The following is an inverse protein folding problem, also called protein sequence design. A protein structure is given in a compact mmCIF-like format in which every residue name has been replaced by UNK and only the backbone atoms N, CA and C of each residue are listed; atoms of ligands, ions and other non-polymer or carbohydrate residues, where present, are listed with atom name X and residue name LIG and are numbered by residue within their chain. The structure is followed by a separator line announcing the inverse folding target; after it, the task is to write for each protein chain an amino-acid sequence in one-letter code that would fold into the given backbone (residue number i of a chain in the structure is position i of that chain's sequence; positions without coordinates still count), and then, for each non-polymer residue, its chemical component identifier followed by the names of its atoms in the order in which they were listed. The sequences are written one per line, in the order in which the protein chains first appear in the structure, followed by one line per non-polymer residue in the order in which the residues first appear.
data_IF_815573453564
#
_entry.id   IF_815573453564
#
_cell.length_a   1.000
_cell.length_b   1.000
_cell.length_c   1.000
_cell.angle_alpha   90.00
_cell.angle_beta   90.00
_cell.angle_gamma   90.00
#
_symmetry.space_group_name_H-M   'P 1'
#
loop_
_entity.id
_entity.type
_entity.pdbx_description
1 polymer ?
#
# COMPACT_ATOMS: atom_id res chain seq x y z
N UNK A 1 17.38 -2.51 -8.15
CA UNK A 1 16.74 -1.48 -7.40
C UNK A 1 15.39 -0.68 -7.41
N UNK A 2 14.44 -1.50 -7.56
CA UNK A 2 13.00 -1.45 -7.53
C UNK A 2 12.36 -1.66 -6.34
N UNK A 3 12.71 -3.43 -5.66
CA UNK A 3 11.94 -4.08 -4.57
C UNK A 3 12.25 -3.21 -3.39
N UNK A 4 13.36 -2.86 -2.93
CA UNK A 4 13.52 -1.51 -1.87
C UNK A 4 13.12 -0.27 -1.87
N UNK A 5 12.98 0.45 -2.82
CA UNK A 5 12.02 1.82 -3.05
C UNK A 5 10.87 1.61 -3.22
N UNK A 6 10.32 0.41 -3.67
CA UNK A 6 8.98 0.05 -3.49
C UNK A 6 8.18 0.34 -2.10
N UNK A 7 9.23 -0.86 -1.19
CA UNK A 7 9.26 -1.38 0.20
C UNK A 7 8.39 -0.34 1.13
N UNK A 8 10.07 0.69 1.09
CA UNK A 8 10.25 2.33 1.34
C UNK A 8 8.74 3.07 1.28
N UNK A 9 8.21 3.16 0.05
CA UNK A 9 7.25 3.72 -0.51
C UNK A 9 5.86 2.86 0.26
N UNK A 10 5.73 1.33 0.15
CA UNK A 10 4.81 1.33 0.81
C UNK A 10 4.77 1.86 1.89
N UNK A 11 5.88 1.22 2.83
CA UNK A 11 6.03 1.41 4.90
C UNK A 11 5.52 2.84 4.79
N UNK A 12 5.90 3.47 4.17
CA UNK A 12 5.13 5.25 4.37
C UNK A 12 4.15 5.39 4.37
N UNK A 13 3.30 4.91 2.89
CA UNK A 13 1.92 4.74 2.83
C UNK A 13 0.93 4.14 4.26
N UNK A 14 1.70 2.88 4.31
CA UNK A 14 1.39 2.06 5.15
C UNK A 14 0.75 3.20 6.36
N UNK A 15 1.94 3.34 6.97
CA UNK A 15 1.63 4.31 8.56
C UNK A 15 0.93 5.34 8.25
N UNK A 16 0.67 6.21 7.09
CA UNK A 16 -0.27 7.16 6.80
C UNK A 16 -1.61 6.33 6.84
N UNK A 17 -2.12 6.00 6.58
CA UNK A 17 -2.80 4.85 6.61
C UNK A 17 -3.76 4.48 7.80
N UNK A 18 -2.75 3.94 8.62
CA UNK A 18 -2.79 3.61 9.72
C UNK A 18 -2.74 4.80 10.64
N UNK A 19 -2.37 5.87 10.44
CA UNK A 19 -2.21 6.76 11.37
C UNK A 19 -3.87 7.68 11.09
N UNK A 20 -4.32 7.35 10.29
CA UNK A 20 -5.72 8.18 9.74
C UNK A 20 -5.69 9.01 8.84
N UNK A 21 -4.74 9.30 8.12
CA UNK A 21 -4.07 9.99 7.59
C UNK A 21 -4.60 9.51 5.62
N UNK A 22 -5.66 9.43 5.25
CA UNK A 22 -5.62 8.61 3.84
C UNK A 22 -6.45 9.96 3.00
N UNK A 23 -5.45 10.67 2.20
CA UNK A 23 -6.05 11.39 1.45
C UNK A 23 -6.52 11.05 0.19
N UNK A 24 -7.42 11.69 -0.68
CA UNK A 24 -7.26 10.99 -1.84
C UNK A 24 -6.00 10.27 -2.38
N UNK A 25 -5.26 11.38 -2.26
CA UNK A 25 -2.99 11.21 -2.81
C UNK A 25 -2.65 9.82 -2.23
N UNK A 26 -3.28 9.72 -0.58
CA UNK A 26 -2.45 8.09 -0.19
C UNK A 26 -3.14 7.33 -0.94
N UNK A 27 -4.40 7.45 -1.33
CA UNK A 27 -5.07 5.84 -1.73
C UNK A 27 -4.93 6.16 -3.43
N UNK A 28 -4.72 6.89 -4.22
CA UNK A 28 -3.81 6.99 -5.58
C UNK A 28 -2.49 6.44 -5.51
N UNK A 29 -1.39 6.94 -4.67
CA UNK A 29 -0.31 6.23 -4.79
C UNK A 29 -0.52 4.59 -4.25
N UNK A 30 -1.48 4.34 -3.03
CA UNK A 30 -1.39 2.80 -2.82
C UNK A 30 -2.02 1.60 -4.10
N UNK A 31 -2.76 2.36 -5.41
CA UNK A 31 -3.30 2.02 -5.87
C UNK A 31 -2.42 1.71 -7.43
N UNK A 32 -1.26 2.54 -7.35
CA UNK A 32 -0.41 2.89 -8.61
C UNK A 32 1.13 1.67 -7.74
N UNK A 33 1.06 2.08 -6.14
CA UNK A 33 2.04 0.84 -6.08
C UNK A 33 1.57 -0.33 -6.28
N UNK A 34 0.02 -0.96 -6.32
CA UNK A 34 -0.57 -2.34 -6.12
C UNK A 34 -0.35 -2.70 -7.79
N UNK A 35 -0.07 -1.35 -8.79
CA UNK A 35 -0.45 -1.87 -10.04
C UNK A 35 0.88 -2.39 -10.41
N UNK A 36 2.00 -1.66 -9.32
CA UNK A 36 3.39 -2.17 -9.79
C UNK A 36 3.89 -3.55 -9.23
N UNK A 37 3.11 -3.98 -7.64
CA UNK A 37 3.67 -4.72 -7.11
C UNK A 37 2.59 -5.87 -7.75
N UNK A 38 1.70 -5.71 -8.47
CA UNK A 38 1.03 -6.83 -9.94
C UNK A 38 2.49 -7.36 -10.77
N UNK A 39 2.74 -5.87 -11.51
CA UNK A 39 3.82 -6.28 -12.34
C UNK A 39 5.14 -6.62 -12.10
N UNK A 40 5.80 -6.84 -10.85
CA UNK A 40 6.66 -7.31 -10.48
C UNK A 40 6.80 -9.11 -10.04
N UNK A 41 5.96 -9.35 -10.11
CA UNK A 41 5.55 -11.11 -9.93
C UNK A 41 4.85 -11.50 -8.57
N UNK A 42 4.43 -12.63 -8.79
CA UNK A 42 4.13 -13.51 -7.20
C UNK A 42 4.75 -13.41 -6.22
N UNK A 43 6.13 -13.59 -5.92
CA UNK A 43 6.57 -13.54 -4.89
C UNK A 43 6.47 -12.07 -3.97
N UNK A 44 6.63 -11.21 -4.72
CA UNK A 44 6.61 -9.51 -4.60
C UNK A 44 5.08 -9.01 -3.96
N UNK A 45 4.38 -9.69 -4.67
CA UNK A 45 2.74 -9.52 -4.50
C UNK A 45 2.41 -10.51 -3.03
N UNK A 46 2.90 -11.37 -2.79
CA UNK A 46 2.20 -12.50 -1.77
C UNK A 46 3.40 -11.60 -0.34
N UNK A 47 4.13 -11.33 -0.62
CA UNK A 47 5.05 -10.53 0.79
C UNK A 47 4.40 -9.00 0.88
N UNK A 48 3.47 -8.24 -0.24
CA UNK A 48 3.05 -7.25 0.28
C UNK A 48 1.20 -6.95 0.33
N UNK A 49 1.18 -8.32 0.41
CA UNK A 49 -0.58 -8.61 0.31
C UNK A 49 -0.75 -8.05 1.51
N UNK A 50 -0.37 -8.77 2.67
CA UNK A 50 -0.72 -8.46 3.77
C UNK A 50 -0.85 -7.07 4.43
N UNK A 51 0.14 -5.99 4.16
CA UNK A 51 0.16 -4.87 4.14
C UNK A 51 -0.82 -3.96 3.12
N UNK A 52 -0.86 -4.36 2.05
CA UNK A 52 -2.03 -4.29 0.80
C UNK A 52 -3.25 -4.11 1.77
N UNK A 53 -3.88 -5.62 2.00
CA UNK A 53 -5.43 -6.02 3.26
C UNK A 53 -5.28 -4.99 3.95
N UNK A 54 -4.46 -4.94 4.57
CA UNK A 54 -4.46 -4.11 6.42
C UNK A 54 -4.41 -2.30 5.93
N UNK A 55 -4.07 -2.10 4.77
CA UNK A 55 -4.40 -0.51 4.55
C UNK A 55 -5.72 -0.73 4.04
N UNK A 56 -6.48 -1.40 2.93
CA UNK A 56 -7.62 -1.32 2.72
C UNK A 56 -8.92 -1.46 3.35
N UNK A 57 -8.29 -2.41 4.49
CA UNK A 57 -9.33 -2.62 6.14
C UNK A 57 -9.13 -1.24 6.81
N UNK A 58 -8.26 -0.41 6.88
CA UNK A 58 -7.57 0.90 7.69
C UNK A 58 -8.87 2.27 6.92
N UNK A 59 -8.52 2.42 5.87
CA UNK A 59 -9.45 2.79 4.58
C UNK A 59 -10.82 3.16 5.09
N UNK A 60 -11.38 1.61 4.78
CA UNK A 60 -12.47 1.52 5.03
C UNK A 60 -13.05 1.43 6.49
N UNK A 61 -12.46 1.32 7.68
CA UNK A 61 -12.68 1.52 9.12
C UNK A 61 -12.97 3.36 8.86
N UNK A 62 -11.86 4.35 8.32
CA UNK A 62 -12.38 5.31 8.32
C UNK A 62 -13.26 6.03 7.58
N UNK A 63 -14.37 5.78 6.76
CA UNK A 63 -15.29 5.63 6.49
C UNK A 63 -16.74 5.72 7.15
N UNK A 64 -16.70 5.27 8.32
CA UNK A 64 -17.23 5.38 9.30
C UNK A 64 -17.39 6.47 10.02
#
# INVERSE_FOLDING_TARGET
MGMEKLERKMKSLYKQVKSGKVTAEIADEIADMMDSIEDMGSDVKEKFSDMIDDMKKSMSKMKK
#
